data_IF_762181205208
#
_entry.id   IF_762181205208
#
_cell.length_a   1.000
_cell.length_b   1.000
_cell.length_c   1.000
_cell.angle_alpha   90.00
_cell.angle_beta   90.00
_cell.angle_gamma   90.00
#
_symmetry.space_group_name_H-M   'P 1'
#
loop_
_entity.id
_entity.type
_entity.pdbx_description
1 polymer ?
#
# COMPACT_ATOMS: atom_id res chain seq x y z
N UNK A 1 -3.51 1.98 -15.08
CA UNK A 1 -3.62 2.84 -13.87
C UNK A 1 -4.23 4.25 -13.90
N UNK A 2 -4.75 4.80 -13.42
CA UNK A 2 -5.50 6.04 -13.18
C UNK A 2 -7.01 5.85 -13.35
N UNK A 3 -7.67 6.97 -13.87
CA UNK A 3 -9.06 7.41 -13.85
C UNK A 3 -9.94 5.41 -14.13
N UNK A 4 -11.05 5.40 -13.09
CA UNK A 4 -11.70 4.22 -13.65
C UNK A 4 -10.99 2.68 -13.15
N UNK A 5 -9.91 2.73 -12.85
CA UNK A 5 -9.11 1.49 -12.31
C UNK A 5 -9.24 1.81 -10.53
N UNK A 6 -9.34 0.12 -10.06
CA UNK A 6 -9.03 0.47 -8.92
C UNK A 6 -7.75 0.93 -8.16
N UNK A 7 -7.39 1.55 -7.01
CA UNK A 7 -6.10 1.90 -6.19
C UNK A 7 -5.34 0.52 -6.38
N UNK A 8 -3.71 0.37 -6.81
CA UNK A 8 -2.95 -0.70 -6.06
C UNK A 8 -2.40 -0.25 -5.37
N UNK A 9 -1.83 -1.45 -4.60
CA UNK A 9 -1.36 -1.80 -3.54
C UNK A 9 0.51 -1.97 -4.11
N UNK A 10 1.25 -1.08 -3.28
CA UNK A 10 2.73 -1.56 -3.72
C UNK A 10 3.27 -1.31 -2.48
N UNK A 11 4.05 -2.37 -2.65
CA UNK A 11 5.04 -2.13 -1.37
C UNK A 11 6.66 -2.68 -1.62
N UNK A 12 7.69 -2.51 -0.90
CA UNK A 12 9.17 -2.54 -1.66
C UNK A 12 10.00 -3.15 -0.55
N UNK A 13 10.76 -4.10 -1.43
CA UNK A 13 11.57 -4.86 -0.31
C UNK A 13 12.83 -4.55 -0.21
N UNK A 14 12.86 -5.10 1.69
CA UNK A 14 13.96 -4.92 2.10
C UNK A 14 15.57 -5.65 2.17
N UNK A 15 15.18 -6.82 1.33
CA UNK A 15 16.41 -7.62 0.69
C UNK A 15 17.89 -7.21 0.30
N UNK A 16 18.50 -7.40 -0.09
CA UNK A 16 19.47 -6.96 -1.11
C UNK A 16 19.14 -7.41 -2.00
N UNK A 17 18.81 -6.73 -3.26
CA UNK A 17 18.89 -6.94 -4.74
C UNK A 17 19.12 -8.24 -5.30
N UNK A 18 20.23 -7.74 -5.36
CA UNK A 18 21.89 -9.12 -6.01
C UNK A 18 21.60 -10.52 -5.44
N UNK A 19 20.98 -10.76 -4.17
CA UNK A 19 20.57 -11.84 -3.65
C UNK A 19 19.17 -11.88 -4.55
N UNK A 20 19.26 -12.42 -5.98
CA UNK A 20 17.78 -12.95 -6.64
C UNK A 20 17.00 -14.06 -5.45
N UNK A 21 17.23 -14.85 -5.42
CA UNK A 21 16.87 -16.06 -4.62
C UNK A 21 16.05 -15.15 -3.27
N UNK A 22 16.84 -14.55 -2.28
CA UNK A 22 15.78 -14.01 -1.18
C UNK A 22 15.06 -13.07 -1.89
N UNK A 23 15.25 -11.53 -2.71
CA UNK A 23 14.40 -11.06 -2.91
C UNK A 23 13.44 -11.84 -3.79
N UNK A 24 13.34 -13.04 -4.27
CA UNK A 24 12.03 -13.56 -5.34
C UNK A 24 11.14 -14.35 -3.90
N UNK A 25 11.82 -14.47 -2.77
CA UNK A 25 10.98 -15.51 -1.96
C UNK A 25 10.42 -14.27 -1.16
N UNK A 26 11.01 -12.89 -0.73
CA UNK A 26 10.06 -12.27 -0.18
C UNK A 26 8.96 -11.25 -1.34
N UNK A 27 9.19 -11.06 -2.59
CA UNK A 27 8.21 -10.71 -3.63
C UNK A 27 6.81 -11.71 -3.55
N UNK A 28 7.04 -12.89 -3.48
CA UNK A 28 6.17 -13.93 -3.41
C UNK A 28 5.38 -14.00 -1.84
N UNK A 29 6.05 -13.92 -0.78
CA UNK A 29 5.35 -13.69 0.32
C UNK A 29 4.45 -12.14 0.23
N UNK A 30 5.34 -10.97 -0.23
CA UNK A 30 4.29 -9.93 -0.76
C UNK A 30 3.06 -9.88 -1.65
N UNK A 31 3.25 -10.98 -2.33
CA UNK A 31 2.23 -11.34 -3.71
C UNK A 31 1.13 -12.31 -2.52
N UNK A 32 1.39 -12.99 -1.78
CA UNK A 32 0.38 -13.79 -1.18
C UNK A 32 -0.17 -13.09 0.07
N UNK A 33 0.74 -12.00 0.56
CA UNK A 33 -0.08 -10.81 1.41
C UNK A 33 -0.71 -9.58 0.39
N UNK A 34 -1.36 -10.40 -0.63
CA UNK A 34 -1.98 -9.02 -1.43
C UNK A 34 -1.45 -7.99 -1.98
N UNK A 35 -0.03 -7.98 -2.08
CA UNK A 35 0.69 -6.67 -3.02
C UNK A 35 0.54 -6.82 -4.28
N UNK A 36 0.07 -6.09 -4.45
CA UNK A 36 0.14 -6.15 -6.40
C UNK A 36 1.28 -5.57 -7.18
N UNK A 37 1.78 -4.84 -6.73
CA UNK A 37 3.31 -3.57 -7.78
C UNK A 37 4.14 -4.37 -6.37
N UNK A 38 5.84 -5.05 -6.93
CA UNK A 38 6.64 -4.57 -5.81
C UNK A 38 8.04 -4.19 -6.71
N UNK A 39 8.53 -3.49 -5.57
CA UNK A 39 9.69 -2.32 -5.73
C UNK A 39 11.18 -3.15 -5.33
N UNK A 40 12.07 -2.83 -5.92
CA UNK A 40 13.24 -3.40 -5.70
C UNK A 40 14.22 -1.65 -5.77
N UNK A 41 15.23 -1.68 -4.68
CA UNK A 41 16.04 -1.22 -4.78
C UNK A 41 17.25 -1.35 -5.93
N UNK A 42 17.79 -0.80 -6.88
CA UNK A 42 19.10 -0.98 -7.57
C UNK A 42 20.31 0.06 -7.41
N UNK A 43 21.14 0.16 -6.42
CA UNK A 43 22.17 0.70 -5.76
C UNK A 43 23.09 0.34 -6.76
N UNK A 44 23.77 -0.45 -7.77
CA UNK A 44 24.78 -0.86 -8.51
C UNK A 44 24.41 -1.83 -9.79
N UNK A 45 25.33 -2.63 -10.50
CA UNK A 45 24.89 -2.96 -11.54
C UNK A 45 24.75 -5.14 -11.13
N UNK A 46 25.26 -4.96 -10.27
CA UNK A 46 25.32 -6.69 -9.33
C UNK A 46 23.49 -6.58 -9.76
N UNK A 47 22.37 -5.56 -8.37
CA UNK A 47 21.52 -5.50 -8.30
C UNK A 47 20.82 -5.45 -10.00
N UNK A 48 21.51 -4.73 -10.65
CA UNK A 48 20.27 -4.20 -12.07
C UNK A 48 20.14 -5.67 -12.87
N UNK A 49 21.67 -6.50 -12.72
CA UNK A 49 21.64 -8.18 -13.60
C UNK A 49 20.70 -9.14 -13.10
N UNK A 50 20.37 -8.79 -11.62
CA UNK A 50 19.87 -9.69 -11.01
C UNK A 50 18.27 -9.88 -10.93
N UNK A 51 17.85 -8.28 -11.54
CA UNK A 51 16.72 -8.53 -12.28
C UNK A 51 15.91 -9.54 -12.68
N UNK A 52 16.96 -9.93 -13.74
CA UNK A 52 16.12 -10.89 -14.74
C UNK A 52 16.02 -12.05 -14.12
N UNK A 53 16.35 -12.27 -12.61
CA UNK A 53 16.13 -13.81 -12.45
C UNK A 53 15.29 -13.71 -11.41
N UNK A 54 15.32 -12.30 -10.49
CA UNK A 54 13.78 -12.22 -9.92
C UNK A 54 12.70 -12.36 -10.90
N UNK A 55 12.32 -11.66 -11.78
CA UNK A 55 11.27 -12.04 -12.94
C UNK A 55 10.98 -12.95 -13.17
N UNK A 56 11.60 -14.18 -13.60
CA UNK A 56 11.25 -15.63 -13.67
C UNK A 56 10.81 -16.25 -12.72
N UNK A 57 11.10 -15.75 -11.01
CA UNK A 57 10.38 -16.07 -10.17
C UNK A 57 9.03 -15.58 -9.37
N UNK A 58 9.12 -14.49 -10.21
CA UNK A 58 7.86 -13.76 -9.86
C UNK A 58 6.73 -13.74 -10.53
N UNK A 59 5.23 -13.29 -10.22
CA UNK A 59 4.03 -12.84 -11.03
C UNK A 59 3.99 -11.49 -10.75
N UNK A 60 3.76 -10.74 -10.20
CA UNK A 60 3.64 -9.33 -9.74
C UNK A 60 4.26 -8.45 -10.37
N UNK A 61 4.12 -7.47 -10.96
CA UNK A 61 4.93 -6.20 -11.47
C UNK A 61 5.90 -5.88 -10.74
N UNK A 62 7.39 -6.02 -11.29
CA UNK A 62 8.35 -5.35 -10.68
C UNK A 62 8.67 -3.67 -10.85
N UNK A 63 9.03 -2.92 -9.84
CA UNK A 63 9.81 -1.92 -9.62
C UNK A 63 11.06 -1.36 -10.12
N UNK A 64 11.81 -0.98 -10.51
CA UNK A 64 13.83 -0.75 -10.00
C UNK A 64 13.71 0.44 -9.48
N UNK A 65 14.09 0.80 -8.65
CA UNK A 65 14.40 1.81 -7.90
C UNK A 65 16.02 2.77 -8.10
N UNK A 66 15.92 3.66 -8.98
CA UNK A 66 17.21 3.91 -9.11
C UNK A 66 17.63 5.42 -9.29
N UNK A 67 18.46 5.92 -8.54
CA UNK A 67 18.42 7.55 -8.13
C UNK A 67 19.48 8.07 -8.99
N UNK A 68 20.65 7.25 -9.58
CA UNK A 68 21.95 8.63 -9.34
C UNK A 68 22.19 7.86 -11.01
N UNK A 69 22.40 6.68 -10.92
CA UNK A 69 23.00 6.19 -12.33
C UNK A 69 22.34 5.61 -13.58
N UNK A 70 22.10 6.13 -14.60
CA UNK A 70 21.20 6.13 -15.82
C UNK A 70 21.45 4.40 -16.74
N UNK A 71 23.09 3.94 -16.38
CA UNK A 71 22.92 2.79 -17.20
C UNK A 71 22.56 1.49 -16.59
N UNK A 72 22.33 2.11 -14.84
CA UNK A 72 21.55 1.02 -13.94
C UNK A 72 19.81 0.70 -14.66
N UNK A 73 19.38 1.82 -15.01
CA UNK A 73 18.21 1.69 -15.75
C UNK A 73 17.62 1.06 -16.81
N UNK A 74 19.45 1.23 -17.93
CA UNK A 74 18.92 0.44 -18.74
C UNK A 74 19.44 -0.69 -18.78
N UNK A 75 20.51 -1.42 -18.07
CA UNK A 75 20.33 -2.38 -17.61
C UNK A 75 19.12 -3.25 -16.63
N UNK A 76 18.69 -2.30 -16.04
CA UNK A 76 16.79 -3.10 -15.42
C UNK A 76 16.05 -3.34 -16.38
N UNK A 77 16.10 -2.66 -17.69
CA UNK A 77 14.99 -2.63 -18.88
C UNK A 77 15.76 -3.49 -19.42
N UNK A 78 16.33 -3.53 -19.87
CA UNK A 78 16.94 -5.04 -20.24
C UNK A 78 16.94 -6.56 -20.01
N UNK A 79 17.04 -6.54 -18.43
CA UNK A 79 16.33 -7.37 -17.42
C UNK A 79 15.06 -8.07 -17.67
N UNK A 80 14.16 -6.85 -18.43
CA UNK A 80 12.87 -7.02 -18.32
C UNK A 80 11.72 -6.42 -16.91
N UNK A 81 12.44 -5.70 -16.46
CA UNK A 81 11.74 -4.94 -15.19
C UNK A 81 10.46 -4.33 -16.07
N UNK A 82 9.29 -4.21 -15.40
CA UNK A 82 8.40 -3.61 -15.88
C UNK A 82 7.96 -2.04 -16.09
N UNK A 83 8.43 -1.44 -15.01
CA UNK A 83 8.67 0.21 -14.65
C UNK A 83 10.24 0.89 -13.66
N UNK A 84 10.66 1.59 -14.10
CA UNK A 84 11.85 2.15 -13.32
C UNK A 84 10.96 3.28 -12.77
N UNK A 85 11.50 3.52 -11.65
CA UNK A 85 11.58 4.75 -11.02
C UNK A 85 13.02 5.23 -10.97
N UNK A 86 12.54 6.74 -11.45
CA UNK A 86 14.01 7.70 -11.37
C UNK A 86 13.66 8.80 -10.49
N UNK A 87 14.27 10.01 -10.93
CA UNK A 87 14.41 11.17 -10.50
C UNK A 87 15.54 12.03 -12.12
N UNK A 88 14.63 12.19 -12.97
CA UNK A 88 15.49 12.80 -14.04
C UNK A 88 16.56 13.98 -13.86
N UNK A 89 15.93 14.44 -13.22
CA UNK A 89 17.18 15.98 -12.43
C UNK A 89 18.17 14.80 -11.57
N UNK A 90 18.35 13.80 -11.25
CA UNK A 90 19.34 13.19 -10.07
C UNK A 90 20.09 12.16 -11.47
N UNK A 91 19.44 11.82 -12.76
CA UNK A 91 20.67 10.52 -13.52
C UNK A 91 21.35 11.44 -14.11
N UNK A 92 21.56 12.85 -14.16
CA UNK A 92 22.74 13.30 -14.92
C UNK A 92 22.10 14.34 -16.37
N UNK A 93 22.91 14.36 -17.47
CA UNK A 93 22.53 15.02 -18.53
C UNK A 93 21.10 14.26 -19.23
N UNK A 94 20.48 15.69 -20.09
CA UNK A 94 19.40 15.59 -20.61
C UNK A 94 19.31 14.26 -21.50
N UNK A 95 20.67 14.23 -22.20
CA UNK A 95 21.01 12.73 -23.12
C UNK A 95 21.13 11.35 -22.25
N UNK A 96 21.44 11.49 -21.24
CA UNK A 96 21.21 10.08 -20.32
C UNK A 96 19.37 9.92 -20.26
N UNK A 97 18.73 10.87 -19.63
CA UNK A 97 17.04 10.56 -20.02
C UNK A 97 16.43 10.22 -21.34
N UNK A 98 17.08 10.75 -22.10
CA UNK A 98 16.60 10.31 -23.80
C UNK A 98 16.57 8.63 -24.17
N UNK A 99 18.09 8.58 -23.40
CA UNK A 99 18.11 6.98 -23.86
C UNK A 99 17.37 6.06 -22.75
N UNK A 100 17.35 6.61 -21.53
CA UNK A 100 16.35 5.78 -20.61
C UNK A 100 14.76 5.25 -21.75
N UNK A 101 14.75 6.82 -21.87
CA UNK A 101 12.89 6.75 -22.41
C UNK A 101 12.85 5.86 -23.83
N UNK A 102 14.01 6.00 -24.79
CA UNK A 102 14.14 5.44 -25.86
C UNK A 102 14.00 3.74 -24.96
N UNK A 103 15.20 3.02 -24.77
CA UNK A 103 14.81 2.10 -23.64
C UNK A 103 13.61 1.49 -23.19
N UNK A 104 12.68 2.52 -22.84
CA UNK A 104 11.48 2.35 -22.29
C UNK A 104 10.54 2.05 -23.24
N UNK A 105 10.59 3.18 -23.86
CA UNK A 105 9.79 2.80 -25.21
C UNK A 105 9.77 1.11 -26.02
N UNK A 106 10.72 1.04 -26.44
CA UNK A 106 11.62 -0.29 -26.99
C UNK A 106 10.93 -1.71 -26.20
N UNK A 107 11.16 -1.32 -25.20
CA UNK A 107 10.48 -2.26 -24.24
C UNK A 107 9.08 -2.72 -23.45
N UNK A 108 8.67 -0.74 -23.78
CA UNK A 108 7.24 -1.12 -22.86
C UNK A 108 7.19 -0.94 -21.71
N UNK A 109 8.38 -0.88 -21.16
CA UNK A 109 8.75 0.03 -19.64
C UNK A 109 8.12 1.52 -19.20
N UNK A 110 6.93 1.49 -18.29
CA UNK A 110 6.70 2.29 -17.79
C UNK A 110 7.80 3.29 -17.09
N UNK A 111 7.56 4.48 -16.91
CA UNK A 111 8.58 5.06 -15.53
C UNK A 111 7.77 6.02 -14.68
N UNK A 112 8.56 6.16 -13.80
CA UNK A 112 7.95 6.91 -12.47
C UNK A 112 8.78 7.94 -12.43
N UNK A 113 8.87 9.44 -12.25
CA UNK A 113 9.10 10.24 -11.92
C UNK A 113 9.06 10.49 -10.07
N UNK A 114 9.75 10.12 -9.30
CA UNK A 114 10.07 10.33 -7.98
C UNK A 114 10.81 11.23 -7.37
N UNK A 115 9.93 12.38 -6.91
CA UNK A 115 10.58 13.94 -6.38
C UNK A 115 9.98 13.30 -4.84
N UNK A 116 10.81 13.41 -4.05
CA UNK A 116 10.78 13.52 -2.66
C UNK A 116 11.45 14.47 -2.05
N UNK A 117 10.96 15.39 -0.91
CA UNK A 117 11.07 16.59 -0.42
C UNK A 117 12.71 16.68 -0.27
N UNK A 118 13.29 15.89 0.14
CA UNK A 118 14.88 15.65 0.46
C UNK A 118 15.60 15.80 -0.57
N UNK A 119 14.95 15.47 -2.14
CA UNK A 119 16.13 15.18 -2.98
C UNK A 119 15.61 16.66 -4.27
N UNK A 120 14.93 17.32 -3.73
CA UNK A 120 14.66 18.80 -4.46
C UNK A 120 16.02 19.79 -4.07
N UNK A 121 16.26 20.14 -5.95
CA UNK A 121 17.16 20.56 -6.09
C UNK A 121 17.60 21.73 -5.79
N UNK A 122 16.74 22.62 -5.80
CA UNK A 122 16.23 24.18 -5.11
C UNK A 122 16.58 24.10 -3.16
N UNK A 123 16.34 23.14 -2.87
CA UNK A 123 16.26 23.07 -1.63
C UNK A 123 17.40 22.52 -0.90
N UNK A 124 18.20 21.96 -2.15
CA UNK A 124 19.84 21.54 -1.63
C UNK A 124 20.92 22.86 -1.59
N UNK A 125 20.32 23.99 -2.12
CA UNK A 125 21.21 24.73 -2.36
C UNK A 125 20.49 26.59 -1.03
N UNK A 126 19.09 26.25 -0.66
CA UNK A 126 19.07 27.19 0.24
C UNK A 126 19.31 27.14 1.46
N UNK A 127 20.34 27.95 2.16
CA UNK A 127 20.48 27.90 3.36
C UNK A 127 19.09 28.31 4.31
N UNK A 128 18.60 27.72 4.65
CA UNK A 128 17.14 27.98 5.65
C UNK A 128 15.58 27.24 5.05
N UNK A 129 16.37 26.23 5.49
CA UNK A 129 15.70 25.34 4.90
C UNK A 129 14.29 25.20 5.77
N UNK A 130 14.34 25.66 7.28
CA UNK A 130 13.28 25.63 8.44
C UNK A 130 12.20 27.33 8.34
N UNK A 131 12.68 27.51 7.17
CA UNK A 131 11.78 29.28 6.85
C UNK A 131 10.37 28.91 5.82
N UNK A 132 10.36 27.43 4.78
CA UNK A 132 9.44 27.73 3.63
C UNK A 132 8.27 27.82 4.34
N UNK A 133 6.91 28.28 4.37
CA UNK A 133 5.77 27.44 4.49
C UNK A 133 5.85 25.99 3.69
N UNK A 134 4.49 25.32 4.45
CA UNK A 134 4.44 23.98 3.75
C UNK A 134 3.97 24.24 2.22
N UNK A 135 3.39 25.33 2.03
CA UNK A 135 2.62 25.84 0.55
C UNK A 135 3.72 26.22 -0.49
N UNK A 136 4.77 26.73 -0.03
CA UNK A 136 6.12 26.82 -1.05
C UNK A 136 6.90 25.93 -1.30
N UNK A 137 7.22 24.91 0.17
CA UNK A 137 7.29 23.44 -0.25
C UNK A 137 6.59 22.49 -1.01
N UNK A 138 5.04 22.56 -0.99
CA UNK A 138 4.46 21.58 -2.18
C UNK A 138 4.37 22.49 -3.63
N UNK A 139 4.82 23.74 -3.37
CA UNK A 139 5.16 24.67 -4.86
C UNK A 139 6.22 23.61 -5.74
N UNK A 140 7.25 24.09 -4.76
CA UNK A 140 8.31 23.83 -5.32
C UNK A 140 8.66 22.36 -5.67
N UNK A 141 8.11 21.24 -5.17
CA UNK A 141 8.03 19.89 -5.51
C UNK A 141 7.59 19.76 -6.54
N UNK A 142 5.83 20.29 -6.55
CA UNK A 142 5.39 19.99 -8.12
C UNK A 142 5.73 20.92 -9.33
N UNK A 143 6.60 22.15 -9.34
CA UNK A 143 6.94 22.54 -10.35
C UNK A 143 8.68 21.65 -10.63
N UNK A 144 9.23 20.99 -9.51
CA UNK A 144 10.27 20.69 -9.99
C UNK A 144 9.53 18.62 -10.85
N UNK A 145 8.48 18.60 -10.22
CA UNK A 145 7.66 17.15 -11.35
C UNK A 145 7.58 17.55 -12.71
N UNK A 146 6.87 18.50 -12.59
CA UNK A 146 5.95 19.20 -13.95
C UNK A 146 7.37 19.57 -14.94
N UNK A 147 8.24 20.18 -14.39
CA UNK A 147 9.38 20.11 -15.04
C UNK A 147 10.12 18.85 -15.74
N UNK A 148 10.12 17.73 -14.75
CA UNK A 148 10.46 16.35 -15.16
C UNK A 148 9.85 15.60 -16.24
N UNK A 149 8.27 15.98 -15.85
CA UNK A 149 7.04 15.40 -16.62
C UNK A 149 7.17 16.10 -18.29
N UNK A 150 7.34 17.06 -18.24
CA UNK A 150 7.55 17.51 -19.64
C UNK A 150 8.77 17.52 -20.50
N UNK A 151 9.86 16.98 -19.63
CA UNK A 151 11.15 16.18 -20.38
C UNK A 151 10.36 14.82 -21.28
N UNK A 152 9.61 14.35 -20.47
CA UNK A 152 9.12 13.01 -21.06
C UNK A 152 8.17 13.53 -22.17
N UNK A 153 7.32 14.34 -21.81
CA UNK A 153 6.09 14.88 -22.88
C UNK A 153 6.94 15.18 -24.30
N UNK A 154 8.02 16.11 -24.10
CA UNK A 154 8.57 16.66 -25.36
C UNK A 154 9.04 15.11 -25.76
N UNK A 155 9.52 14.27 -25.23
CA UNK A 155 10.33 12.54 -26.21
C UNK A 155 9.03 11.92 -26.30
N UNK A 156 7.54 12.21 -26.13
CA UNK A 156 6.13 11.55 -26.65
C UNK A 156 6.10 10.17 -25.48
N UNK A 157 6.58 10.23 -24.49
CA UNK A 157 6.49 9.33 -23.74
C UNK A 157 5.60 10.04 -22.54
N UNK A 158 4.39 8.47 -22.74
CA UNK A 158 2.98 8.57 -21.72
C UNK A 158 2.62 7.62 -21.14
N UNK A 159 3.72 6.61 -20.50
CA UNK A 159 3.85 5.72 -19.58
C UNK A 159 3.79 6.20 -18.51
N UNK A 160 3.87 6.83 -18.01
CA UNK A 160 4.60 8.21 -16.47
C UNK A 160 3.50 8.01 -15.61
N UNK A 161 3.81 7.90 -14.46
CA UNK A 161 3.74 7.95 -12.88
C UNK A 161 4.22 9.13 -12.13
N UNK A 162 3.72 9.92 -11.37
CA UNK A 162 4.22 10.87 -10.55
C UNK A 162 3.95 10.56 -9.00
N UNK A 163 5.25 10.31 -8.38
CA UNK A 163 5.09 10.85 -6.95
C UNK A 163 5.78 11.85 -6.12
N UNK A 164 4.97 12.54 -5.26
CA UNK A 164 5.31 13.74 -4.64
C UNK A 164 5.03 13.44 -3.10
N UNK A 165 6.10 13.21 -2.20
CA UNK A 165 6.28 12.35 -1.23
C UNK A 165 7.21 13.58 -0.13
N UNK A 166 6.71 13.32 1.14
CA UNK A 166 7.34 14.00 2.47
C UNK A 166 6.98 13.19 3.22
N UNK A 167 7.65 13.15 4.76
CA UNK A 167 7.78 12.97 6.21
C UNK A 167 5.99 13.63 6.66
N UNK A 168 6.25 14.69 5.83
CA UNK A 168 5.13 15.69 6.44
C UNK A 168 3.80 15.71 5.42
N UNK A 169 2.83 15.40 6.15
CA UNK A 169 1.34 14.91 5.76
C UNK A 169 0.83 16.34 5.74
N UNK A 170 0.91 17.46 6.24
CA UNK A 170 0.56 18.67 5.45
C UNK A 170 1.25 18.89 4.26
N UNK A 171 1.93 18.95 4.05
CA UNK A 171 3.40 18.94 2.40
C UNK A 171 3.00 17.79 1.25
N UNK A 172 2.53 16.29 1.99
CA UNK A 172 2.11 15.55 1.25
C UNK A 172 0.69 15.66 0.26
N UNK A 173 0.05 15.99 1.09
CA UNK A 173 -1.56 16.22 0.62
C UNK A 173 -1.05 17.89 -0.05
N UNK A 174 -0.83 18.69 -0.02
CA UNK A 174 -1.14 19.91 -0.79
C UNK A 174 -0.38 20.15 -1.97
N UNK A 175 0.85 18.96 -2.15
CA UNK A 175 1.57 19.12 -3.05
C UNK A 175 1.21 17.93 -4.02
N UNK A 176 0.24 16.92 -4.19
CA UNK A 176 -0.10 15.87 -4.47
C UNK A 176 -1.88 17.18 -5.01
N UNK A 177 -2.17 17.40 -4.43
CA UNK A 177 -4.09 18.46 -4.64
C UNK A 177 -3.04 19.39 -5.61
N UNK A 178 -2.23 19.94 -5.26
CA UNK A 178 -2.00 20.87 -6.71
C UNK A 178 -1.10 20.31 -8.15
N UNK A 179 -0.20 19.01 -7.77
CA UNK A 179 -0.21 18.71 -8.97
C UNK A 179 -1.40 18.07 -9.79
N UNK A 180 -2.63 17.18 -9.29
CA UNK A 180 -3.73 16.89 -9.73
C UNK A 180 -4.39 18.34 -9.97
N UNK A 181 -4.31 19.72 -9.46
CA UNK A 181 -5.09 20.60 -10.24
C UNK A 181 -4.40 20.85 -12.18
N UNK A 182 -2.92 20.18 -12.26
CA UNK A 182 -1.95 20.94 -13.26
C UNK A 182 -1.88 20.10 -14.29
N UNK A 183 -2.11 18.72 -13.65
CA UNK A 183 -1.62 17.34 -14.74
C UNK A 183 -2.83 16.04 -14.53
N UNK A 184 -3.15 15.79 -15.80
CA UNK A 184 -3.61 13.96 -15.63
C UNK A 184 -2.58 13.00 -14.93
N UNK A 185 -1.68 13.30 -15.43
CA UNK A 185 -0.66 12.28 -15.10
C UNK A 185 -1.03 11.53 -13.34
N UNK A 186 -0.95 9.94 -14.04
CA UNK A 186 -1.32 9.47 -12.63
C UNK A 186 -0.32 9.04 -11.09
N UNK A 187 -0.87 9.42 -10.13
CA UNK A 187 -0.34 9.24 -8.76
C UNK A 187 0.26 8.10 -8.14
N UNK A 188 1.43 8.25 -7.84
CA UNK A 188 2.04 7.11 -6.70
C UNK A 188 1.88 8.29 -5.32
N UNK A 189 1.05 7.74 -4.43
CA UNK A 189 1.02 8.34 -3.13
C UNK A 189 1.76 7.73 -1.93
N UNK A 190 1.99 8.08 -0.84
CA UNK A 190 2.11 7.98 0.46
C UNK A 190 3.02 8.72 0.91
N UNK A 191 3.71 8.32 2.16
CA UNK A 191 4.84 9.15 3.24
C UNK A 191 5.91 8.37 2.67
N UNK A 192 6.62 9.05 3.20
CA UNK A 192 7.77 9.03 3.39
C UNK A 192 8.69 8.93 5.35
N UNK A 193 9.31 7.70 5.34
CA UNK A 193 9.55 8.32 6.83
C UNK A 193 8.74 8.40 8.15
N UNK A 194 7.74 7.61 7.44
CA UNK A 194 6.43 7.60 8.87
C UNK A 194 6.18 7.23 9.88
N UNK A 195 7.31 6.33 10.13
CA UNK A 195 7.70 5.95 11.47
C UNK A 195 7.11 4.66 11.81
N UNK A 196 6.95 3.63 13.01
CA UNK A 196 6.74 2.55 13.46
C UNK A 196 5.46 2.47 13.40
N UNK A 197 4.98 1.07 13.66
CA UNK A 197 3.76 0.33 13.28
C UNK A 197 2.85 2.00 13.78
N UNK A 198 2.09 1.85 15.05
CA UNK A 198 1.21 2.75 15.16
C UNK A 198 1.43 4.13 14.67
N UNK A 199 2.43 4.85 14.65
CA UNK A 199 2.69 6.63 14.33
C UNK A 199 2.47 6.41 13.05
N UNK A 200 3.04 5.78 12.38
CA UNK A 200 3.26 5.49 10.42
C UNK A 200 1.88 5.34 10.37
N UNK A 201 0.99 3.94 10.78
CA UNK A 201 -0.50 3.64 10.46
C UNK A 201 -0.99 5.15 10.30
N UNK A 202 -1.10 5.95 11.49
CA UNK A 202 -2.38 6.97 11.71
C UNK A 202 -1.60 8.09 10.68
N UNK A 203 -0.32 8.13 10.71
CA UNK A 203 0.04 9.22 9.55
C UNK A 203 -0.58 8.75 7.99
N UNK A 204 -0.13 7.79 7.64
CA UNK A 204 -0.43 7.24 6.59
C UNK A 204 -2.15 7.03 6.26
N UNK A 205 -3.07 6.93 7.05
CA UNK A 205 -4.72 6.71 6.98
C UNK A 205 -4.75 8.00 6.51
N UNK A 206 -4.26 9.28 7.72
CA UNK A 206 -4.82 10.54 7.24
C UNK A 206 -4.39 11.00 6.55
N UNK A 207 -2.87 10.93 5.64
CA UNK A 207 -2.93 11.14 4.32
C UNK A 207 -3.15 10.97 3.53
N UNK A 208 -3.21 9.03 3.00
CA UNK A 208 -3.70 8.70 1.98
C UNK A 208 -5.37 9.08 2.19
N UNK A 209 -6.13 8.66 3.21
CA UNK A 209 -7.40 9.22 3.16
C UNK A 209 -7.94 10.09 3.06
N UNK A 210 -7.15 11.25 3.33
CA UNK A 210 -7.73 12.67 2.69
C UNK A 210 -7.06 12.89 1.15
N UNK A 211 -5.96 12.25 -0.09
CA UNK A 211 -5.89 12.43 -1.27
C UNK A 211 -7.16 11.60 -1.70
N UNK A 212 -7.46 10.63 -1.48
CA UNK A 212 -8.18 9.14 -1.64
C UNK A 212 -9.89 9.73 -1.81
N UNK A 213 -10.07 10.16 -0.67
CA UNK A 213 -11.63 10.71 -0.62
C UNK A 213 -11.87 12.02 -2.25
N UNK A 214 -10.47 12.58 -2.24
CA UNK A 214 -10.32 13.76 -3.52
C UNK A 214 -10.07 12.63 -4.97
N UNK A 215 -10.12 11.76 -4.87
CA UNK A 215 -10.09 10.67 -5.96
C UNK A 215 -8.12 10.67 -6.56
N UNK A 216 -7.70 11.59 -5.75
CA UNK A 216 -6.14 11.20 -6.02
C UNK A 216 -5.08 10.11 -5.30
N UNK A 217 -4.61 9.23 -6.43
CA UNK A 217 -3.83 8.32 -6.32
C UNK A 217 -4.44 6.91 -6.90
N UNK A 218 -3.61 7.01 -7.83
CA UNK A 218 -3.81 5.54 -8.77
C UNK A 218 -3.20 4.66 -8.00
N UNK A 219 -2.16 4.56 -7.28
CA UNK A 219 -1.27 3.62 -6.48
C UNK A 219 -0.90 4.05 -5.44
N UNK A 220 -1.12 3.12 -3.97
CA UNK A 220 -0.18 3.66 -2.81
C UNK A 220 0.45 2.69 -2.32
N UNK A 221 1.48 3.60 -1.19
CA UNK A 221 2.99 2.67 -0.51
C UNK A 221 2.65 3.33 0.53
N UNK A 222 2.45 2.79 1.83
CA UNK A 222 2.28 2.85 3.07
C UNK A 222 3.63 2.50 3.68
N UNK A 223 4.33 3.43 4.20
CA UNK A 223 5.86 3.03 4.42
C UNK A 223 6.23 3.04 5.41
N UNK A 224 6.39 1.64 6.98
CA UNK A 224 6.72 1.66 8.19
C UNK A 224 8.03 0.99 8.20
N UNK A 225 8.19 1.30 9.76
CA UNK A 225 9.40 0.48 10.21
C UNK A 225 9.53 -0.58 10.73
N UNK A 226 8.56 -1.54 9.76
CA UNK A 226 7.86 -3.01 10.26
C UNK A 226 8.31 -4.37 8.86
N UNK A 227 7.91 -5.24 9.26
CA UNK A 227 7.75 -6.23 8.46
C UNK A 227 6.55 -5.22 6.75
N UNK A 228 7.33 -5.63 5.54
CA UNK A 228 6.60 -5.10 4.57
C UNK A 228 5.40 -5.46 4.08
N UNK A 229 5.17 -6.93 4.74
CA UNK A 229 3.51 -7.46 4.75
C UNK A 229 2.67 -6.54 5.39
N UNK A 230 3.20 -6.48 6.75
CA UNK A 230 2.33 -5.07 7.45
C UNK A 230 1.88 -4.21 6.85
N UNK A 231 3.27 -3.34 6.05
CA UNK A 231 2.69 -2.59 5.25
C UNK A 231 1.62 -2.62 4.19
N UNK A 232 2.05 -3.49 3.49
CA UNK A 232 0.35 -4.03 2.70
C UNK A 232 -1.06 -4.38 3.23
N UNK A 233 -0.69 -4.93 4.40
CA UNK A 233 -1.98 -4.94 5.39
C UNK A 233 -2.69 -3.97 5.65
N UNK A 234 -1.68 -3.06 5.77
CA UNK A 234 -2.47 -1.01 6.56
C UNK A 234 -3.02 -0.56 5.69
N UNK A 235 -2.12 -0.87 3.78
CA UNK A 235 -2.40 -0.28 2.89
C UNK A 235 -4.09 -0.42 2.11
N UNK A 236 -4.15 -1.76 2.62
CA UNK A 236 -5.90 -2.32 2.18
C UNK A 236 -6.56 -1.69 3.27
N UNK A 237 -7.02 -1.98 5.23
CA UNK A 237 -7.48 -1.31 5.71
C UNK A 237 -7.61 0.12 5.61
N UNK A 238 -6.81 0.55 5.08
CA UNK A 238 -7.04 2.39 5.02
C UNK A 238 -8.00 1.89 3.44
N UNK A 239 -7.60 1.47 2.85
CA UNK A 239 -8.75 1.06 1.18
C UNK A 239 -9.95 1.01 1.68
N UNK A 240 -10.45 -0.17 2.59
CA UNK A 240 -11.36 -0.55 3.02
C UNK A 240 -12.32 0.40 4.19
N UNK A 241 -11.70 1.21 4.92
CA UNK A 241 -12.02 2.58 5.51
C UNK A 241 -12.93 3.34 4.25
N UNK A 242 -12.17 3.24 3.44
CA UNK A 242 -12.67 4.41 2.44
C UNK A 242 -14.04 3.43 1.26
N UNK A 243 -14.25 2.47 1.87
CA UNK A 243 -15.07 1.27 0.71
C UNK A 243 -14.73 1.39 -0.58
N UNK A 244 -12.94 1.76 -1.06
CA UNK A 244 -12.50 1.89 -2.21
C UNK A 244 -11.94 0.26 -2.59
N UNK A 245 -11.90 -0.92 -1.72
CA UNK A 245 -11.09 -1.84 -1.84
C UNK A 245 -11.86 -2.87 -0.85
N UNK A 246 -12.12 -4.22 -1.29
CA UNK A 246 -12.57 -4.88 -0.11
C UNK A 246 -10.83 -6.21 -0.02
N UNK A 247 -10.73 -6.39 0.94
CA UNK A 247 -9.47 -7.32 1.15
C UNK A 247 -9.56 -8.20 2.64
N UNK A 248 -10.06 -9.25 2.67
CA UNK A 248 -10.44 -10.09 3.81
C UNK A 248 -11.94 -9.57 4.66
N UNK A 249 -11.77 -10.02 5.80
CA UNK A 249 -13.27 -9.74 6.46
C UNK A 249 -12.97 -7.87 7.34
N UNK A 250 -14.53 -7.92 7.01
CA UNK A 250 -14.34 -6.47 8.20
C UNK A 250 -14.60 -6.81 9.98
N UNK A 251 -13.87 -6.90 10.72
CA UNK A 251 -13.74 -7.70 11.68
C UNK A 251 -14.91 -6.57 12.74
N UNK A 252 -16.06 -6.81 13.19
CA UNK A 252 -16.98 -5.72 13.92
C UNK A 252 -16.46 -6.35 15.88
N UNK A 253 -16.09 -5.69 16.27
CA UNK A 253 -15.79 -6.09 17.44
C UNK A 253 -16.38 -4.83 18.70
N UNK A 254 -16.53 -4.66 20.48
CA UNK A 254 -16.31 -4.31 20.69
C UNK A 254 -15.58 -3.58 22.10
N UNK A 255 -15.27 -2.39 22.06
CA UNK A 255 -13.91 -2.07 22.63
C UNK A 255 -13.72 -2.53 24.24
N UNK A 256 -14.36 -4.04 24.53
CA UNK A 256 -14.88 -4.30 25.84
C UNK A 256 -14.93 -3.49 27.07
N UNK A 257 -16.04 -3.28 27.59
CA UNK A 257 -16.06 -2.77 29.02
C UNK A 257 -16.39 -3.52 30.35
N UNK A 258 -16.91 -2.93 31.49
CA UNK A 258 -16.72 -3.82 32.61
C UNK A 258 -18.01 -4.80 32.45
N UNK A 259 -18.70 -4.89 31.32
CA UNK A 259 -19.59 -5.73 31.01
C UNK A 259 -19.01 -7.15 30.33
N UNK A 260 -18.02 -7.07 29.59
CA UNK A 260 -17.24 -7.99 29.20
C UNK A 260 -16.90 -9.14 29.92
N UNK A 261 -17.82 -10.23 29.31
CA UNK A 261 -17.29 -11.74 30.57
C UNK A 261 -16.59 -12.44 29.44
N UNK A 262 -15.77 -12.47 28.33
CA UNK A 262 -15.17 -12.89 27.57
C UNK A 262 -13.82 -12.27 27.16
N UNK A 263 -13.17 -13.41 26.48
CA UNK A 263 -11.68 -12.60 26.24
C UNK A 263 -12.27 -12.22 24.22
N UNK A 264 -12.93 -11.45 23.96
CA UNK A 264 -12.99 -10.55 22.95
C UNK A 264 -11.23 -10.36 22.16
N UNK A 265 -10.28 -9.95 22.69
CA UNK A 265 -8.98 -9.67 22.47
C UNK A 265 -8.39 -10.24 21.83
N UNK A 266 -8.26 -11.58 22.41
CA UNK A 266 -7.77 -12.82 22.21
C UNK A 266 -8.41 -13.24 21.17
N UNK A 267 -9.78 -13.27 20.58
CA UNK A 267 -10.22 -13.81 20.06
C UNK A 267 -10.56 -13.46 18.49
N UNK A 268 -10.35 -12.05 18.81
CA UNK A 268 -10.44 -10.78 17.39
C UNK A 268 -8.46 -11.34 16.64
N UNK A 269 -7.58 -11.08 18.00
CA UNK A 269 -6.42 -11.63 17.05
C UNK A 269 -6.12 -12.96 16.69
N UNK A 270 -6.84 -13.63 17.11
CA UNK A 270 -6.38 -15.51 16.40
C UNK A 270 -7.46 -15.38 15.45
N UNK A 271 -8.25 -14.99 15.47
CA UNK A 271 -9.04 -15.04 13.71
C UNK A 271 -8.47 -14.04 12.81
N UNK A 272 -7.76 -13.04 12.97
CA UNK A 272 -6.85 -12.24 11.99
C UNK A 272 -5.88 -13.21 11.94
N UNK A 273 -5.00 -13.22 13.02
CA UNK A 273 -3.93 -14.18 12.49
C UNK A 273 -4.37 -15.12 11.74
N UNK A 274 -5.22 -16.12 11.60
CA UNK A 274 -5.53 -16.95 10.50
C UNK A 274 -5.98 -17.66 9.23
N UNK A 275 -6.92 -16.05 9.71
CA UNK A 275 -7.50 -15.51 8.47
C UNK A 275 -6.17 -14.66 7.12
N UNK A 276 -5.20 -14.16 7.90
CA UNK A 276 -4.01 -13.33 7.33
C UNK A 276 -3.09 -14.50 6.73
N UNK A 277 -3.01 -15.48 7.82
CA UNK A 277 -2.01 -16.54 7.30
C UNK A 277 -2.26 -17.12 5.81
N UNK A 278 -3.70 -17.37 5.97
CA UNK A 278 -4.08 -18.31 4.56
C UNK A 278 -4.61 -17.52 3.46
N UNK A 279 -3.89 -17.21 2.34
CA UNK A 279 -4.61 -16.18 1.31
C UNK A 279 -6.43 -16.99 0.62
N UNK A 280 -6.02 -18.12 0.67
CA UNK A 280 -7.74 -18.79 0.84
C UNK A 280 -8.97 -18.78 1.08
N UNK A 281 -8.32 -18.69 2.71
CA UNK A 281 -9.45 -18.29 3.74
C UNK A 281 -9.54 -16.94 3.81
N UNK A 282 -8.80 -16.14 3.83
CA UNK A 282 -8.78 -14.38 3.51
C UNK A 282 -9.55 -13.97 2.27
N UNK A 283 -9.08 -15.08 0.62
CA UNK A 283 -10.41 -14.42 -0.19
C UNK A 283 -11.59 -14.63 0.38
N UNK A 284 -12.07 -15.72 0.99
CA UNK A 284 -13.12 -16.03 1.09
C UNK A 284 -14.10 -15.31 1.74
N UNK A 285 -13.21 -14.61 2.70
CA UNK A 285 -13.34 -14.13 3.80
C UNK A 285 -14.11 -12.21 3.48
N UNK A 286 -13.36 -12.35 2.19
CA UNK A 286 -13.40 -10.75 1.61
C UNK A 286 -14.79 -10.40 1.01
N UNK A 287 -15.36 -9.24 2.23
CA UNK A 287 -16.56 -8.50 2.01
C UNK A 287 -17.38 -9.03 3.06
N UNK A 288 -16.82 -9.69 3.94
CA UNK A 288 -18.07 -10.74 4.77
C UNK A 288 -17.63 -9.15 6.61
N UNK A 289 -18.69 -9.80 6.35
CA UNK A 289 -18.63 -8.61 8.45
C UNK A 289 -19.01 -9.76 9.49
N UNK A 290 -18.02 -9.49 10.27
CA UNK A 290 -18.23 -10.74 10.81
C UNK A 290 -17.95 -10.26 12.19
N UNK A 291 -19.13 -10.21 13.29
CA UNK A 291 -18.89 -9.59 14.75
C UNK A 291 -18.15 -10.52 15.96
N UNK A 292 -17.12 -10.18 16.46
CA UNK A 292 -16.97 -10.41 17.84
C UNK A 292 -17.67 -9.78 19.39
N UNK A 293 -18.26 -9.80 20.29
CA UNK A 293 -18.82 -8.98 21.28
C UNK A 293 -18.70 -9.53 22.32
N UNK A 294 -18.28 -8.82 23.33
CA UNK A 294 -18.06 -8.98 24.39
C UNK A 294 -19.21 -9.34 25.25
N UNK A 295 -20.58 -8.93 25.36
CA UNK A 295 -21.88 -8.89 25.92
C UNK A 295 -22.95 -8.79 25.00
N UNK A 296 -24.12 -9.52 25.65
CA UNK A 296 -24.98 -9.73 25.20
C UNK A 296 -26.50 -8.60 25.09
N UNK A 297 -25.85 -7.53 25.60
CA UNK A 297 -26.54 -6.21 25.76
C UNK A 297 -26.64 -5.29 24.36
N UNK A 298 -25.09 -5.40 24.43
CA UNK A 298 -25.50 -4.60 22.71
C UNK A 298 -25.12 -5.53 21.67
N UNK A 299 -24.74 -6.62 21.76
CA UNK A 299 -24.14 -7.49 20.26
C UNK A 299 -25.18 -7.29 19.66
N UNK A 300 -26.45 -7.83 19.77
CA UNK A 300 -27.41 -7.48 18.31
C UNK A 300 -27.87 -6.57 17.98
N UNK A 301 -27.74 -5.56 18.69
CA UNK A 301 -27.93 -3.69 18.51
C UNK A 301 -26.80 -2.98 17.05
N UNK A 302 -25.84 -3.44 17.87
CA UNK A 302 -24.27 -2.95 17.19
C UNK A 302 -23.94 -3.71 16.45
N UNK A 303 -23.89 -5.12 16.09
CA UNK A 303 -23.54 -6.12 15.27
C UNK A 303 -24.48 -6.33 14.43
N UNK A 304 -26.02 -5.52 13.68
CA UNK A 304 -27.45 -5.67 13.06
C UNK A 304 -27.18 -6.11 11.76
N UNK A 305 -25.48 -5.24 11.35
CA UNK A 305 -25.50 -5.49 9.78
C UNK A 305 -24.06 -6.20 9.24
N UNK A 306 -23.48 -7.57 10.58
CA UNK A 306 -23.17 -8.20 10.48
C UNK A 306 -23.75 -9.57 9.30
N UNK A 307 -23.02 -9.95 9.21
CA UNK A 307 -23.35 -11.17 7.97
C UNK A 307 -23.62 -12.27 8.89
N UNK A 308 -22.83 -12.55 10.13
CA UNK A 308 -22.43 -13.06 11.57
C UNK A 308 -21.57 -13.13 12.60
N UNK A 309 -21.94 -13.46 13.49
CA UNK A 309 -21.15 -12.94 14.38
C UNK A 309 -21.32 -14.03 16.01
N UNK A 310 -20.97 -13.41 17.42
CA UNK A 310 -20.88 -14.25 18.59
C UNK A 310 -21.12 -12.86 19.86
N UNK A 311 -21.42 -12.91 20.40
CA UNK A 311 -21.98 -11.91 21.27
C UNK A 311 -22.03 -12.78 22.59
N UNK A 312 -20.55 -12.13 23.14
CA UNK A 312 -20.40 -13.22 24.52
C UNK A 312 -21.44 -13.08 25.87
N UNK A 313 -21.52 -14.01 26.47
CA UNK A 313 -21.77 -14.14 27.63
C UNK A 313 -21.07 -15.23 28.84
N UNK A 314 -21.56 -15.07 30.18
CA UNK A 314 -20.86 -16.16 31.18
C UNK A 314 -20.07 -17.32 30.27
N UNK A 315 -18.93 -17.28 30.16
CA UNK A 315 -17.90 -18.19 29.51
C UNK A 315 -18.18 -19.02 28.19
N UNK A 316 -19.67 -18.69 27.21
CA UNK A 316 -20.37 -18.72 26.53
C UNK A 316 -20.87 -17.82 25.51
N UNK A 317 -20.84 -17.95 24.13
CA UNK A 317 -21.54 -17.30 23.51
C UNK A 317 -22.72 -16.73 22.77
N UNK A 318 -23.67 -16.25 22.58
CA UNK A 318 -24.33 -16.64 21.29
C UNK A 318 -24.12 -16.24 19.87
N UNK A 319 -24.29 -17.31 19.05
CA UNK A 319 -24.14 -17.24 17.75
C UNK A 319 -25.20 -16.19 16.85
N UNK A 320 -25.14 -15.48 16.08
CA UNK A 320 -26.41 -15.06 15.12
C UNK A 320 -25.66 -14.57 13.69
N UNK A 321 -26.61 -15.06 12.68
CA UNK A 321 -26.62 -14.89 11.88
C UNK A 321 -27.72 -13.79 10.84
N UNK A 322 -27.18 -12.85 10.26
CA UNK A 322 -28.02 -11.62 10.18
C UNK A 322 -28.67 -11.01 10.99
N UNK A 323 -28.40 -10.68 11.88
CA UNK A 323 -29.28 -10.24 13.17
C UNK A 323 -29.88 -11.43 14.07
N UNK A 324 -30.14 -12.51 13.30
CA UNK A 324 -30.99 -13.33 13.93
C UNK A 324 -30.22 -14.33 14.62
N UNK A 325 -30.61 -14.40 15.96
CA UNK A 325 -30.30 -15.83 17.11
C UNK A 325 -30.14 -17.05 16.35
N UNK A 326 -29.11 -17.98 16.58
CA UNK A 326 -29.68 -19.33 16.32
C UNK A 326 -29.09 -20.36 17.42
N UNK A 327 -27.70 -19.90 18.43
CA UNK A 327 -27.72 -20.90 19.16
C UNK A 327 -26.71 -20.70 20.28
N UNK A 328 -26.07 -21.34 21.20
CA UNK A 328 -25.07 -21.15 22.10
C UNK A 328 -23.62 -22.08 22.10
N UNK A 329 -22.67 -21.14 22.05
CA UNK A 329 -21.51 -22.12 22.13
C UNK A 329 -20.77 -22.00 23.33
N UNK A 330 -20.08 -22.52 23.69
CA UNK A 330 -18.70 -22.22 24.68
C UNK A 330 -17.35 -21.26 23.87
N UNK A 331 -16.78 -20.46 24.92
CA UNK A 331 -15.42 -19.53 24.00
C UNK A 331 -14.88 -20.44 23.21
N UNK A 332 -14.49 -21.44 23.87
CA UNK A 332 -13.06 -22.25 23.32
C UNK A 332 -13.44 -22.43 22.19
N UNK A 333 -14.48 -22.47 21.87
CA UNK A 333 -14.70 -23.22 20.21
C UNK A 333 -15.50 -21.91 19.21
N UNK A 334 -15.11 -20.58 19.40
CA UNK A 334 -15.63 -19.77 18.91
C UNK A 334 -14.69 -19.37 17.56
N UNK A 335 -13.33 -19.24 17.24
CA UNK A 335 -12.60 -19.27 16.93
C UNK A 335 -12.18 -20.32 15.77
N UNK A 336 -12.56 -21.52 15.74
CA UNK A 336 -12.56 -22.36 15.14
C UNK A 336 -13.97 -22.50 14.19
N UNK A 337 -14.76 -22.16 15.08
CA UNK A 337 -16.40 -22.27 14.60
C UNK A 337 -16.57 -21.08 13.71
N UNK A 338 -16.17 -19.74 13.43
CA UNK A 338 -16.03 -18.93 13.06
C UNK A 338 -15.37 -19.36 11.72
N UNK A 339 -13.97 -19.81 11.83
CA UNK A 339 -12.99 -19.92 10.89
C UNK A 339 -14.01 -20.93 9.51
N UNK A 340 -14.45 -22.28 10.24
CA UNK A 340 -15.52 -23.35 9.59
C UNK A 340 -16.42 -22.32 9.19
N UNK A 341 -17.39 -21.28 9.55
CA UNK A 341 -18.64 -20.40 8.42
C UNK A 341 -17.72 -19.84 7.74
N UNK A 342 -16.55 -19.08 7.31
CA UNK A 342 -15.94 -18.32 6.47
C UNK A 342 -15.49 -19.45 5.59
N UNK A 343 -15.02 -20.47 5.56
CA UNK A 343 -15.09 -21.74 4.73
C UNK A 343 -16.56 -21.76 4.29
N UNK A 344 -17.11 -22.36 4.86
CA UNK A 344 -18.51 -22.68 4.53
C UNK A 344 -19.39 -21.63 3.85
N UNK A 345 -19.31 -20.28 3.92
CA UNK A 345 -20.09 -18.98 3.59
C UNK A 345 -20.16 -19.58 1.81
N UNK A 346 -21.19 -19.52 1.73
CA UNK A 346 -22.13 -19.40 0.22
C UNK A 346 -22.46 -17.49 -0.15
N UNK A 347 -21.94 -16.76 -0.73
CA UNK A 347 -22.20 -15.80 -0.76
C UNK A 347 -23.47 -15.69 -1.90
N UNK A 348 -24.56 -15.03 -1.76
CA UNK A 348 -25.41 -14.82 -2.56
C UNK A 348 -25.63 -13.97 -3.82
#
# INVERSE_FOLDING_TARGET
MGTGHPVRVQSMCNTHTQDAQKTAAQINALEEAGCEINRVAVPDMDAAQAIGEIKKRIKTPLVADIHFDYKLALEAIKQGVDKVRINPGNIGAVENTKEVVRAALDHGVALRIGVNAGSVKYLKSVQGRMELSDEKWAQVMVNEALEQANILEQLNFKNVVVSLKSDSFKRTVLANELFAKQSDIPLHIGLTEAGSFLSGTVKSAVALGTLLQKGIGATIRVSLTEDPRLQVRTAYEILKALNLREYGPNLISCPTCGRTQVDVTGTVHALEEKIYADKALREKATGLKIAVMGCIVNGPGEARDADFGIAGGRGEGLYFEHGQTMFKLPQTQWVEFLLSKIKNWKKD
#
